data_IF_038095508098
#
_entry.id   IF_038095508098
#
_cell.length_a   1.000
_cell.length_b   1.000
_cell.length_c   1.000
_cell.angle_alpha   90.00
_cell.angle_beta   90.00
_cell.angle_gamma   90.00
#
_symmetry.space_group_name_H-M   'P 1'
#
loop_
_entity.id
_entity.type
_entity.pdbx_description
1 polymer ?
#
# COMPACT_ATOMS: atom_id res chain seq x y z
N UNK A 1 24.06 -8.67 -2.12
CA UNK A 1 22.96 -8.28 -2.78
C UNK A 1 22.77 -6.89 -3.31
N UNK A 2 22.43 -6.34 -4.88
CA UNK A 2 22.40 -5.50 -5.15
C UNK A 2 21.17 -4.36 -4.44
N UNK A 3 21.57 -3.33 -4.06
CA UNK A 3 20.54 -2.37 -3.21
C UNK A 3 20.52 -0.94 -5.09
N UNK A 4 18.98 -1.40 -5.29
CA UNK A 4 18.85 -0.50 -6.67
C UNK A 4 18.83 0.78 -6.05
N UNK A 5 19.95 1.88 -6.08
CA UNK A 5 19.79 3.45 -5.64
C UNK A 5 18.78 3.88 -7.58
N UNK A 6 18.03 4.89 -6.97
CA UNK A 6 17.68 5.78 -8.34
C UNK A 6 16.44 5.01 -9.35
N UNK A 7 16.13 3.58 -8.67
CA UNK A 7 14.73 3.42 -9.16
C UNK A 7 13.33 3.95 -8.56
N UNK A 8 12.66 3.85 -9.31
CA UNK A 8 11.38 4.93 -8.69
C UNK A 8 10.30 3.94 -8.40
N UNK A 9 9.65 4.25 -7.57
CA UNK A 9 8.74 3.11 -6.83
C UNK A 9 7.29 4.31 -6.98
N UNK A 10 6.30 3.71 -7.57
CA UNK A 10 4.68 4.31 -7.44
C UNK A 10 3.67 3.79 -6.27
N UNK A 11 3.65 4.34 -5.64
CA UNK A 11 2.99 3.97 -4.69
C UNK A 11 1.40 4.62 -4.74
N UNK A 12 0.29 3.35 -4.54
CA UNK A 12 -1.19 4.06 -4.39
C UNK A 12 -1.77 3.00 -3.37
N UNK A 13 -3.22 4.07 -2.88
CA UNK A 13 -3.97 2.98 -2.32
C UNK A 13 -5.57 3.54 -2.30
N UNK A 14 -6.55 3.08 -0.97
CA UNK A 14 -7.50 3.84 -1.35
C UNK A 14 -7.88 4.59 0.14
N UNK A 15 -8.35 5.27 0.17
CA UNK A 15 -8.80 6.19 1.36
C UNK A 15 -9.75 5.34 2.50
N UNK A 16 -9.79 6.36 3.14
CA UNK A 16 -10.18 5.89 4.79
C UNK A 16 -11.76 5.01 4.22
N UNK A 17 -12.07 5.76 3.23
CA UNK A 17 -13.52 4.72 2.97
C UNK A 17 -13.80 3.62 2.45
N UNK A 18 -12.09 3.21 1.63
CA UNK A 18 -11.85 2.29 0.22
C UNK A 18 -12.15 2.81 -0.77
N UNK A 19 -12.43 4.27 -1.47
CA UNK A 19 -12.04 4.65 -2.60
C UNK A 19 -11.16 4.98 -3.05
N UNK A 20 -10.74 4.68 -4.58
CA UNK A 20 -9.66 4.41 -5.16
C UNK A 20 -9.47 6.23 -5.90
N UNK A 21 -9.24 6.99 -5.38
CA UNK A 21 -8.74 8.38 -6.64
C UNK A 21 -8.82 8.11 -8.29
N UNK A 22 -9.08 8.41 -9.19
CA UNK A 22 -8.94 8.29 -10.47
C UNK A 22 -9.87 7.23 -10.68
N UNK A 23 -10.52 6.43 -10.11
CA UNK A 23 -11.39 5.24 -10.29
C UNK A 23 -12.52 5.07 -9.92
N UNK A 24 -12.73 5.47 -8.16
CA UNK A 24 -13.98 5.26 -7.52
C UNK A 24 -15.00 6.23 -7.78
N UNK A 25 -16.18 5.87 -8.19
CA UNK A 25 -17.00 6.27 -8.19
C UNK A 25 -17.72 8.03 -7.57
N UNK A 26 -17.40 9.16 -7.60
CA UNK A 26 -17.58 10.18 -6.78
C UNK A 26 -16.40 10.77 -6.52
N UNK A 27 -15.30 9.70 -6.89
CA UNK A 27 -13.48 10.61 -6.68
C UNK A 27 -12.81 9.94 -8.03
N UNK A 28 -13.58 10.33 -9.10
CA UNK A 28 -13.15 9.92 -10.28
C UNK A 28 -12.31 11.05 -10.88
N UNK A 29 -12.35 12.33 -10.65
CA UNK A 29 -11.79 13.71 -10.65
C UNK A 29 -10.51 13.89 -9.62
N UNK A 30 -10.43 13.18 -8.91
CA UNK A 30 -9.02 12.80 -8.06
C UNK A 30 -7.92 12.61 -7.87
N UNK A 31 -7.14 12.68 -7.48
CA UNK A 31 -5.81 11.87 -7.69
C UNK A 31 -5.00 11.41 -6.03
N UNK A 32 -5.65 11.94 -5.23
CA UNK A 32 -5.11 12.02 -3.93
C UNK A 32 -4.56 10.48 -3.65
N UNK A 33 -4.23 9.89 -2.51
CA UNK A 33 -3.18 8.83 -1.98
C UNK A 33 -2.47 8.29 -3.19
N UNK A 34 -1.84 9.04 -4.30
CA UNK A 34 -0.39 8.49 -4.93
C UNK A 34 0.44 9.32 -5.46
N UNK A 35 1.78 8.62 -5.13
CA UNK A 35 2.70 9.29 -5.48
C UNK A 35 4.12 8.53 -6.00
N UNK A 36 4.71 8.89 -6.25
CA UNK A 36 6.04 8.68 -7.01
C UNK A 36 7.55 8.54 -6.51
N UNK A 37 8.26 8.33 -6.02
CA UNK A 37 9.62 8.38 -5.41
C UNK A 37 10.59 7.56 -5.90
N UNK A 38 11.95 8.15 -5.78
CA UNK A 38 13.23 7.53 -6.24
C UNK A 38 13.91 6.87 -5.26
N UNK A 39 14.56 6.01 -5.19
CA UNK A 39 15.20 5.05 -4.23
C UNK A 39 16.81 5.74 -3.78
N UNK A 40 17.14 5.78 -2.45
CA UNK A 40 18.30 6.68 -2.10
C UNK A 40 19.08 5.12 -2.63
N UNK A 41 20.74 5.80 -2.13
CA UNK A 41 22.04 4.90 -2.13
C UNK A 41 21.77 3.55 -1.72
N UNK A 42 20.85 3.54 -0.72
CA UNK A 42 20.54 2.30 0.29
C UNK A 42 19.49 1.44 -0.28
N UNK A 43 18.46 1.87 -1.42
CA UNK A 43 17.56 1.19 -1.97
C UNK A 43 16.36 1.38 -1.25
N UNK A 44 16.19 2.50 -0.45
CA UNK A 44 15.11 3.02 0.44
C UNK A 44 14.31 3.95 0.11
N UNK A 45 13.09 4.04 -0.08
CA UNK A 45 11.94 4.93 -0.45
C UNK A 45 11.27 5.20 0.51
N UNK A 46 10.47 6.15 1.05
CA UNK A 46 9.80 6.20 2.04
C UNK A 46 8.70 7.43 1.62
N UNK A 47 7.29 7.29 1.58
CA UNK A 47 6.01 7.79 1.86
C UNK A 47 4.73 8.15 2.90
N UNK A 48 5.07 9.43 3.20
CA UNK A 48 3.99 10.00 4.24
C UNK A 48 2.44 9.94 3.95
N UNK A 49 1.57 9.06 4.25
CA UNK A 49 0.40 9.02 3.77
C UNK A 49 -0.30 8.58 4.80
N UNK A 50 -1.78 8.27 4.39
CA UNK A 50 -3.13 7.52 5.89
C UNK A 50 -2.75 6.31 5.78
N UNK A 51 -3.64 5.66 6.78
CA UNK A 51 -3.56 4.12 6.36
C UNK A 51 -5.39 3.85 5.61
N UNK A 52 -4.67 3.64 5.14
CA UNK A 52 -5.23 2.62 4.08
C UNK A 52 -7.20 2.24 4.23
N UNK A 53 -7.96 2.45 3.86
CA UNK A 53 -9.34 1.89 4.42
C UNK A 53 -9.28 -0.47 4.21
N UNK A 54 -10.78 -0.29 4.48
CA UNK A 54 -10.80 -1.94 3.86
C UNK A 54 -11.82 -1.40 3.04
N UNK A 55 -11.88 -2.17 1.85
CA UNK A 55 -13.17 -2.21 1.14
C UNK A 55 -13.27 -3.70 0.95
N UNK A 56 -14.74 -3.97 0.66
CA UNK A 56 -15.67 -5.40 0.59
C UNK A 56 -14.50 -6.47 -0.25
N UNK A 57 -14.04 -7.73 0.37
CA UNK A 57 -13.44 -8.97 -0.61
C UNK A 57 -12.17 -8.84 -0.60
N UNK A 58 -11.10 -7.83 -0.06
CA UNK A 58 -9.55 -7.47 0.13
C UNK A 58 -9.24 -7.07 1.15
N UNK A 59 -8.57 -7.52 1.82
CA UNK A 59 -7.62 -7.39 2.97
C UNK A 59 -6.81 -6.08 2.92
N UNK A 60 -6.65 -5.47 3.88
CA UNK A 60 -6.53 -4.14 3.93
C UNK A 60 -4.66 -3.77 3.36
N UNK A 61 -4.52 -3.13 2.14
CA UNK A 61 -3.45 -3.17 1.24
C UNK A 61 -3.23 -1.74 0.91
N UNK A 62 -1.48 -1.48 -0.11
CA UNK A 62 -1.20 -0.77 -0.44
C UNK A 62 -0.92 -1.59 -2.19
N UNK A 63 -1.04 -0.40 -3.17
CA UNK A 63 -0.42 -1.08 -4.36
C UNK A 63 0.99 -0.29 -4.50
N UNK A 64 1.95 -1.23 -5.50
CA UNK A 64 3.47 -0.34 -5.75
C UNK A 64 3.90 -1.06 -6.96
N UNK A 65 4.40 -0.08 -8.14
CA UNK A 65 5.01 -0.21 -9.00
C UNK A 65 6.76 0.24 -8.78
N UNK A 66 7.40 -1.18 -9.93
CA UNK A 66 8.66 -0.49 -9.82
C UNK A 66 9.52 -0.41 -10.97
N UNK A 67 9.90 1.23 -11.32
CA UNK A 67 10.84 1.06 -12.76
C UNK A 67 11.87 1.60 -12.50
N UNK A 68 12.49 1.08 -13.12
CA UNK A 68 13.97 1.71 -13.63
C UNK A 68 14.39 3.26 -13.04
N UNK A 69 13.81 4.42 -13.37
CA UNK A 69 13.69 5.63 -13.04
C UNK A 69 12.53 6.13 -12.91
N UNK A 70 12.69 7.78 -12.42
CA UNK A 70 11.21 8.34 -12.45
C UNK A 70 11.02 8.89 -14.10
N UNK A 71 12.20 8.81 -14.47
CA UNK A 71 11.47 9.22 -16.14
C UNK A 71 11.32 7.90 -17.01
N UNK A 72 11.47 6.97 -16.36
CA UNK A 72 10.40 5.61 -17.10
C UNK A 72 9.08 4.73 -16.14
N UNK A 73 8.92 6.16 -15.22
CA UNK A 73 7.46 5.86 -14.68
C UNK A 73 6.60 6.56 -15.11
N UNK A 74 7.17 7.54 -16.44
CA UNK A 74 5.82 7.81 -17.35
C UNK A 74 5.08 7.07 -18.22
N UNK A 75 5.46 5.92 -17.94
CA UNK A 75 4.42 4.86 -18.77
C UNK A 75 4.51 3.35 -17.79
N UNK A 76 3.87 2.63 -17.94
CA UNK A 76 3.03 1.49 -17.24
C UNK A 76 3.62 0.63 -18.12
N UNK A 77 3.98 0.76 -19.10
CA UNK A 77 4.85 -0.70 -20.08
C UNK A 77 6.54 -0.54 -19.79
N UNK A 78 6.64 0.13 -18.84
CA UNK A 78 8.41 0.13 -18.67
C UNK A 78 8.52 -0.25 -17.40
N UNK A 79 7.21 -0.47 -16.37
CA UNK A 79 7.03 -1.15 -15.30
C UNK A 79 7.83 -2.22 -15.53
N UNK A 80 8.94 -2.90 -14.03
CA UNK A 80 9.65 -3.95 -13.74
C UNK A 80 8.76 -4.98 -12.90
N UNK A 81 8.16 -3.97 -12.06
CA UNK A 81 7.59 -5.11 -10.81
C UNK A 81 6.50 -4.01 -10.62
N UNK A 82 5.27 -5.40 -10.07
CA UNK A 82 4.10 -4.61 -9.89
C UNK A 82 4.02 -5.51 -8.58
N UNK A 83 3.19 -5.32 -7.18
CA UNK A 83 3.15 -6.37 -6.13
C UNK A 83 2.14 -5.05 -4.79
N UNK A 84 1.69 -6.20 -3.59
CA UNK A 84 1.17 -5.45 -2.93
C UNK A 84 1.49 -6.01 -1.54
N UNK A 85 1.51 -4.77 -0.67
CA UNK A 85 1.69 -4.96 0.99
C UNK A 85 0.53 -4.82 1.35
N UNK A 86 0.65 -5.95 2.81
CA UNK A 86 -0.66 -5.84 3.68
C UNK A 86 -0.37 -5.61 4.76
N UNK A 87 -1.30 -5.19 5.43
CA UNK A 87 -1.22 -5.01 7.47
C UNK A 87 -1.31 -6.21 8.31
N UNK A 88 -1.09 -6.33 9.66
CA UNK A 88 -1.23 -7.38 10.46
C UNK A 88 -2.65 -6.57 11.30
N UNK A 89 -3.27 -8.07 11.14
CA UNK A 89 -5.27 -7.75 11.55
C UNK A 89 -5.08 -7.24 12.91
N UNK A 90 -3.98 -7.06 13.83
CA UNK A 90 -4.30 -6.19 15.38
C UNK A 90 -3.98 -4.84 14.67
N UNK A 91 -2.85 -4.31 14.10
CA UNK A 91 -2.99 -2.76 13.32
C UNK A 91 -4.31 -2.40 12.80
N UNK A 92 -4.91 -3.43 11.80
CA UNK A 92 -6.03 -3.19 11.26
C UNK A 92 -7.32 -2.71 12.40
N UNK A 93 -7.60 -3.93 13.08
CA UNK A 93 -8.15 -3.92 13.98
C UNK A 93 -8.12 -2.44 15.02
N UNK A 94 -6.91 -2.30 15.30
CA UNK A 94 -6.98 -0.92 16.31
C UNK A 94 -7.19 0.23 15.15
N UNK A 95 -7.16 0.57 13.91
CA UNK A 95 -7.41 1.61 12.95
C UNK A 95 -8.55 1.60 13.02
N UNK A 96 -9.33 0.96 12.24
CA UNK A 96 -10.83 0.39 11.84
C UNK A 96 -11.79 0.49 13.23
N UNK A 97 -11.31 0.86 14.44
CA UNK A 97 -11.70 1.26 15.32
C UNK A 97 -12.20 2.61 15.65
N UNK A 98 -11.18 4.02 14.63
CA UNK A 98 -11.57 4.95 14.72
C UNK A 98 -12.99 5.41 13.53
N UNK A 99 -13.51 6.86 14.00
CA UNK A 99 -14.95 7.52 13.20
C UNK A 99 -14.89 6.85 11.58
N UNK A 100 -13.23 8.22 11.81
CA UNK A 100 -12.68 7.89 9.77
C UNK A 100 -12.68 6.76 8.92
N UNK A 101 -12.49 5.62 9.86
CA UNK A 101 -12.80 4.28 8.84
C UNK A 101 -14.21 3.78 8.91
N UNK A 102 -15.13 4.16 8.89
CA UNK A 102 -16.27 3.75 9.21
C UNK A 102 -16.66 3.03 8.20
N UNK A 103 -16.90 1.59 8.23
CA UNK A 103 -17.51 0.57 7.23
C UNK A 103 -16.28 -0.23 7.51
N UNK A 104 -15.20 0.14 7.57
CA UNK A 104 -13.85 -0.93 6.95
C UNK A 104 -13.72 -1.88 8.19
N UNK A 105 -14.27 -1.91 9.55
CA UNK A 105 -14.39 -3.31 10.49
C UNK A 105 -15.39 -4.25 10.10
N UNK A 106 -16.17 -3.42 9.63
CA UNK A 106 -17.06 -4.67 8.71
C UNK A 106 -16.90 -5.16 7.70
N UNK A 107 -16.24 -4.71 7.01
CA UNK A 107 -15.72 -5.55 5.29
C UNK A 107 -14.40 -6.19 6.15
N UNK A 108 -12.94 -6.00 6.90
CA UNK A 108 -12.42 -6.83 7.39
C UNK A 108 -13.00 -7.87 7.89
N UNK A 109 -13.65 -7.90 9.33
CA UNK A 109 -14.11 -9.52 9.77
C UNK A 109 -14.74 -10.41 8.32
N UNK A 110 -15.14 -9.83 7.19
CA UNK A 110 -15.77 -10.64 5.98
C UNK A 110 -14.44 -11.23 5.03
N UNK A 111 -13.38 -10.79 5.40
CA UNK A 111 -11.99 -11.67 4.96
C UNK A 111 -10.68 -11.67 5.34
N UNK A 112 -10.49 -12.92 5.25
CA UNK A 112 -9.05 -13.18 6.20
C UNK A 112 -7.64 -12.86 5.12
N UNK A 113 -6.43 -12.61 5.75
CA UNK A 113 -5.48 -12.83 4.90
C UNK A 113 -5.04 -14.19 3.77
N UNK A 114 -5.38 -14.95 4.52
CA UNK A 114 -5.41 -16.63 3.92
C UNK A 114 -6.34 -17.02 2.75
N UNK A 115 -7.46 -15.79 2.44
CA UNK A 115 -9.07 -16.43 1.88
C UNK A 115 -8.69 -14.91 0.91
N UNK A 116 -7.83 -14.00 0.82
CA UNK A 116 -7.70 -12.64 0.01
C UNK A 116 -7.03 -13.58 -1.49
N UNK A 117 -7.60 -13.15 -2.35
CA UNK A 117 -7.08 -14.25 -3.62
C UNK A 117 -5.93 -12.83 -4.17
N UNK A 118 -4.88 -12.19 -3.59
CA UNK A 118 -4.15 -11.78 -4.01
C UNK A 118 -2.92 -12.39 -2.92
N UNK A 119 -2.69 -12.16 -1.58
CA UNK A 119 -1.94 -12.40 -0.59
C UNK A 119 -1.98 -14.19 -0.48
N UNK A 120 -3.50 -14.59 -0.35
CA UNK A 120 -3.20 -16.18 -0.25
C UNK A 120 -2.39 -16.69 1.15
N UNK A 121 -2.30 -15.56 2.29
CA UNK A 121 -1.30 -16.19 3.12
C UNK A 121 -0.22 -15.75 3.27
N UNK A 122 0.43 -15.13 2.18
CA UNK A 122 1.97 -14.69 1.95
C UNK A 122 2.62 -14.23 3.58
N UNK A 123 3.23 -14.43 4.20
CA UNK A 123 3.82 -13.80 5.12
C UNK A 123 5.14 -12.63 4.41
N UNK A 124 5.35 -12.69 3.39
CA UNK A 124 6.08 -11.69 3.36
C UNK A 124 5.69 -10.98 2.39
N UNK A 125 4.40 -10.59 2.53
CA UNK A 125 3.76 -9.25 1.72
C UNK A 125 2.88 -8.98 2.98
N UNK A 126 3.30 -8.85 4.21
CA UNK A 126 3.01 -8.71 5.06
C UNK A 126 3.80 -7.39 5.98
N UNK A 127 3.48 -5.72 5.96
CA UNK A 127 4.66 -5.34 6.32
C UNK A 127 4.61 -5.16 8.18
N UNK A 128 5.94 -4.90 8.50
CA UNK A 128 6.26 -4.27 9.86
C UNK A 128 5.75 -3.29 10.22
N UNK A 129 4.70 -2.70 11.44
CA UNK A 129 4.02 -1.89 11.61
C UNK A 129 4.42 -1.51 13.09
N UNK A 130 4.76 -0.62 13.08
CA UNK A 130 5.26 0.25 14.36
C UNK A 130 4.24 1.17 15.00
N UNK A 131 4.11 1.99 16.37
CA UNK A 131 3.35 3.30 16.72
C UNK A 131 2.14 3.37 16.87
N UNK A 132 1.51 4.03 16.24
CA UNK A 132 0.09 4.02 17.23
C UNK A 132 -1.09 5.19 16.88
N UNK A 133 -2.35 5.00 16.93
CA UNK A 133 -3.21 5.69 16.15
C UNK A 133 -2.72 7.13 16.68
N UNK A 134 -1.98 7.73 17.57
CA UNK A 134 -2.14 8.85 18.37
C UNK A 134 -0.88 9.43 17.84
N UNK A 135 0.58 8.94 17.70
CA UNK A 135 1.49 8.91 17.00
C UNK A 135 2.25 8.72 15.60
N UNK A 136 0.64 7.98 15.06
CA UNK A 136 0.98 7.69 14.02
C UNK A 136 1.68 6.68 13.56
N UNK A 137 2.09 5.40 12.44
CA UNK A 137 2.23 4.51 12.27
C UNK A 137 3.54 4.84 11.15
N UNK A 138 4.69 3.76 11.46
CA UNK A 138 5.66 3.45 10.95
C UNK A 138 5.08 2.09 10.10
N UNK A 139 5.47 1.96 8.76
CA UNK A 139 4.98 0.73 7.72
C UNK A 139 6.52 0.10 7.23
N UNK A 140 7.22 -1.04 7.24
CA UNK A 140 8.14 -1.22 6.65
C UNK A 140 8.08 -2.59 5.68
N UNK A 141 8.56 -2.44 4.53
CA UNK A 141 8.26 -3.93 4.29
C UNK A 141 9.96 -3.92 3.06
N UNK A 142 10.82 -4.99 3.02
CA UNK A 142 11.87 -5.28 2.02
C UNK A 142 11.30 -6.11 0.79
N UNK A 143 11.65 -5.74 -0.39
CA UNK A 143 10.93 -6.24 -1.52
C UNK A 143 12.29 -6.73 -2.62
N UNK A 144 12.35 -7.88 -2.78
CA UNK A 144 13.12 -8.18 -3.47
C UNK A 144 12.41 -8.03 -5.12
N UNK A 145 13.21 -7.24 -6.21
CA UNK A 145 13.16 -7.30 -7.75
C UNK A 145 14.09 -7.54 -8.79
N UNK A 146 13.51 -8.17 -9.22
CA UNK A 146 14.58 -8.96 -10.11
C UNK A 146 14.86 -8.13 -11.15
N UNK A 147 15.80 -7.71 -11.81
CA UNK A 147 16.44 -6.69 -12.84
C UNK A 147 17.64 -6.95 -13.71
#
# INVERSE_FOLDING_TARGET
MCRPSGYAVYLWHCDAQGRYSLYSSGVTGENYLRGVSATDSSGNVTFTTIFPGCYSGRWPHMHFEVYRSLSAATSVSNKIATSQLGFAKAVCDTVYAQSAYSGSATNLAQISYASDGIFQGNAGQVATTSGSVSAGYTASITVGVSV
#
